data_IF_130289925214
#
_entry.id   IF_130289925214
#
_cell.length_a   1.000
_cell.length_b   1.000
_cell.length_c   1.000
_cell.angle_alpha   90.00
_cell.angle_beta   90.00
_cell.angle_gamma   90.00
#
_symmetry.space_group_name_H-M   'P 1'
#
loop_
_entity.id
_entity.type
_entity.pdbx_description
1 polymer ?
#
# COMPACT_ATOMS: atom_id res chain seq x y z
N UNK A 1 -19.72 -53.62 -13.71
CA UNK A 1 -18.29 -53.91 -14.28
C UNK A 1 -17.75 -52.76 -14.70
N UNK A 2 -17.07 -52.10 -14.03
CA UNK A 2 -16.26 -50.89 -14.31
C UNK A 2 -15.62 -50.53 -15.50
N UNK A 3 -15.47 -49.38 -16.21
CA UNK A 3 -14.41 -48.85 -16.34
C UNK A 3 -14.53 -47.28 -16.61
N UNK A 4 -13.33 -46.41 -15.86
CA UNK A 4 -13.05 -44.71 -15.69
C UNK A 4 -12.14 -44.87 -16.83
N UNK A 5 -12.47 -43.30 -17.25
CA UNK A 5 -11.43 -42.65 -17.78
C UNK A 5 -11.72 -40.63 -18.13
N UNK A 6 -10.52 -40.35 -16.99
CA UNK A 6 -10.44 -39.17 -17.48
C UNK A 6 -9.23 -39.02 -18.22
N UNK A 7 -9.20 -37.28 -18.44
CA UNK A 7 -8.37 -36.49 -19.38
C UNK A 7 -7.29 -36.19 -18.12
N UNK A 8 -6.23 -36.25 -18.65
CA UNK A 8 -5.29 -35.97 -17.48
C UNK A 8 -4.34 -34.55 -18.68
N UNK A 9 -4.71 -33.14 -18.00
CA UNK A 9 -4.27 -32.24 -18.48
C UNK A 9 -2.55 -31.67 -17.81
N UNK A 10 -1.41 -31.25 -17.95
CA UNK A 10 -0.11 -31.31 -17.14
C UNK A 10 -0.66 -29.71 -16.59
N UNK A 11 -0.68 -29.85 -15.16
CA UNK A 11 -0.88 -28.31 -14.33
C UNK A 11 1.05 -28.84 -13.36
N UNK A 12 1.95 -27.84 -13.80
CA UNK A 12 2.97 -27.82 -12.91
C UNK A 12 3.54 -26.20 -12.82
N UNK A 13 2.59 -25.62 -11.74
CA UNK A 13 4.03 -24.62 -10.83
C UNK A 13 3.69 -25.03 -9.80
N UNK A 14 4.54 -24.80 -9.43
CA UNK A 14 5.34 -25.29 -7.96
C UNK A 14 5.32 -23.65 -7.16
N UNK A 15 4.13 -23.98 -6.06
CA UNK A 15 4.46 -22.09 -5.70
C UNK A 15 3.85 -22.91 -3.77
N UNK A 16 5.27 -23.28 -3.35
CA UNK A 16 5.15 -23.83 -2.17
C UNK A 16 5.31 -22.90 -1.42
N UNK A 17 4.24 -21.74 -1.03
CA UNK A 17 4.64 -20.78 -0.06
C UNK A 17 4.27 -21.20 1.67
N UNK A 18 5.23 -21.24 2.32
CA UNK A 18 5.32 -20.93 4.02
C UNK A 18 3.98 -21.57 4.77
N UNK A 19 4.18 -22.62 5.82
CA UNK A 19 3.56 -22.85 6.75
C UNK A 19 4.81 -23.40 7.46
N UNK A 20 5.04 -22.68 8.52
CA UNK A 20 6.25 -23.54 9.61
C UNK A 20 5.21 -22.79 10.88
N UNK A 21 4.87 -23.26 11.98
CA UNK A 21 3.91 -23.00 12.77
C UNK A 21 5.25 -23.56 14.14
N UNK A 22 5.23 -22.06 15.11
CA UNK A 22 5.99 -22.59 16.10
C UNK A 22 5.81 -23.61 17.01
N UNK A 23 6.98 -25.27 17.52
CA UNK A 23 6.60 -25.78 18.64
C UNK A 23 7.59 -25.14 19.54
N UNK A 24 7.18 -25.29 20.67
CA UNK A 24 7.74 -24.32 22.11
C UNK A 24 8.23 -25.68 23.06
N UNK A 25 9.46 -26.03 23.13
CA UNK A 25 9.54 -26.82 24.26
C UNK A 25 9.74 -28.63 24.68
N UNK A 26 11.10 -29.13 24.52
CA UNK A 26 11.25 -29.50 25.91
C UNK A 26 12.66 -30.09 25.89
N UNK A 27 14.23 -29.56 26.48
CA UNK A 27 15.52 -30.42 26.67
C UNK A 27 15.13 -31.62 27.35
N UNK A 28 16.37 -32.24 27.41
CA UNK A 28 16.70 -33.01 29.03
C UNK A 28 18.40 -32.79 28.54
N UNK A 29 19.23 -32.63 29.25
CA UNK A 29 20.35 -32.34 29.63
C UNK A 29 21.17 -33.50 29.57
N UNK A 30 22.69 -33.46 29.14
CA UNK A 30 23.84 -33.95 29.45
C UNK A 30 25.06 -33.47 28.70
N UNK A 31 26.13 -33.28 29.41
CA UNK A 31 27.62 -33.62 29.02
C UNK A 31 28.10 -32.63 28.33
N UNK A 32 29.19 -31.68 29.25
CA UNK A 32 30.86 -31.64 28.96
C UNK A 32 31.13 -30.75 27.68
N UNK A 33 31.61 -29.67 27.69
CA UNK A 33 32.90 -29.02 27.56
C UNK A 33 33.10 -28.99 25.67
N UNK A 34 32.91 -28.27 25.36
CA UNK A 34 33.33 -27.77 23.87
C UNK A 34 33.32 -26.43 23.95
N UNK A 35 34.65 -25.19 23.70
CA UNK A 35 35.00 -23.81 23.65
C UNK A 35 33.60 -23.10 22.93
N UNK A 36 33.40 -22.28 23.12
CA UNK A 36 32.23 -21.39 22.03
C UNK A 36 32.68 -20.40 21.28
N UNK A 37 32.53 -20.73 20.08
CA UNK A 37 32.51 -20.34 19.01
C UNK A 37 31.12 -19.50 18.43
N UNK A 38 30.47 -18.17 18.55
CA UNK A 38 29.33 -18.08 18.46
C UNK A 38 29.46 -17.90 17.25
N UNK A 39 29.24 -18.50 15.96
CA UNK A 39 28.89 -18.46 14.71
C UNK A 39 27.76 -17.60 14.46
N UNK A 40 28.05 -16.24 14.77
CA UNK A 40 26.68 -15.31 14.67
C UNK A 40 27.22 -15.07 13.38
N UNK A 41 27.03 -15.84 11.97
CA UNK A 41 27.22 -14.65 10.78
C UNK A 41 25.75 -15.12 10.16
N UNK A 42 24.72 -14.94 10.36
CA UNK A 42 23.49 -14.57 9.37
C UNK A 42 24.58 -13.77 8.27
N UNK A 43 24.87 -14.37 7.15
CA UNK A 43 25.34 -13.66 6.33
C UNK A 43 24.17 -12.96 5.37
N UNK A 44 23.38 -11.95 5.86
CA UNK A 44 22.37 -11.00 4.84
C UNK A 44 22.80 -11.25 3.71
N UNK A 45 21.92 -11.96 2.57
CA UNK A 45 22.27 -11.57 1.52
C UNK A 45 22.22 -10.75 0.43
N UNK A 46 23.19 -10.26 0.28
CA UNK A 46 23.08 -8.85 -0.50
C UNK A 46 22.11 -8.68 -1.17
N UNK A 47 21.46 -7.54 -1.05
CA UNK A 47 20.05 -7.24 -1.49
C UNK A 47 20.11 -7.50 -3.39
N UNK A 48 19.86 -7.86 -4.05
CA UNK A 48 19.46 -7.71 -5.69
C UNK A 48 19.93 -7.05 -6.44
N UNK A 49 20.77 -7.33 -6.92
CA UNK A 49 21.26 -5.88 -7.77
C UNK A 49 20.52 -4.95 -8.23
N UNK A 50 20.58 -3.26 -8.07
CA UNK A 50 19.63 -2.27 -8.30
C UNK A 50 18.96 -2.72 -10.35
N UNK A 51 17.68 -2.87 -10.40
CA UNK A 51 17.37 -2.89 -11.32
C UNK A 51 17.13 -1.33 -11.96
N UNK A 52 17.83 -1.40 -13.31
CA UNK A 52 17.70 -0.32 -14.20
C UNK A 52 17.39 1.10 -13.60
N UNK A 53 18.52 1.55 -13.24
CA UNK A 53 18.59 3.18 -12.60
C UNK A 53 17.48 3.26 -12.03
N UNK A 54 16.44 2.22 -11.25
CA UNK A 54 16.21 2.44 -9.62
C UNK A 54 16.43 2.72 -8.42
N UNK A 55 16.84 3.48 -7.81
CA UNK A 55 17.85 3.79 -6.42
C UNK A 55 16.97 2.97 -5.67
N UNK A 56 18.06 1.99 -5.24
CA UNK A 56 17.27 1.10 -3.83
C UNK A 56 17.06 1.56 -2.60
N UNK A 57 16.50 1.71 -1.99
CA UNK A 57 15.69 2.45 -0.67
C UNK A 57 15.36 1.35 0.14
N UNK A 58 15.94 1.81 1.71
CA UNK A 58 15.67 0.70 2.68
C UNK A 58 14.09 0.37 2.95
N UNK A 59 13.52 -0.34 3.02
CA UNK A 59 12.34 -0.64 3.96
C UNK A 59 12.09 0.34 4.77
N UNK A 60 12.52 0.91 5.80
CA UNK A 60 12.04 1.38 7.12
C UNK A 60 11.75 2.91 6.14
N UNK A 61 12.33 2.90 4.83
CA UNK A 61 12.15 4.54 4.23
C UNK A 61 11.00 4.69 3.99
N UNK A 62 10.34 3.70 3.14
CA UNK A 62 8.96 3.24 2.85
C UNK A 62 8.30 3.36 4.30
N UNK A 63 8.77 2.53 5.06
CA UNK A 63 7.56 2.18 5.90
C UNK A 63 7.70 3.88 7.05
N UNK A 64 8.29 4.66 6.90
CA UNK A 64 8.06 6.30 7.42
C UNK A 64 6.98 6.85 6.89
N UNK A 65 6.67 6.64 5.08
CA UNK A 65 5.26 7.29 4.61
C UNK A 65 4.08 6.75 5.55
N UNK A 66 3.66 7.27 6.29
CA UNK A 66 2.16 6.94 6.78
C UNK A 66 0.69 6.89 5.12
N UNK A 67 0.85 5.71 4.71
CA UNK A 67 0.01 5.50 3.93
C UNK A 67 -1.71 5.11 4.66
N UNK A 68 -2.38 5.87 4.09
CA UNK A 68 -3.88 5.48 4.62
C UNK A 68 -5.16 5.15 3.37
N UNK A 69 -6.06 4.28 4.07
CA UNK A 69 -7.12 4.68 3.24
C UNK A 69 -8.57 5.36 3.65
N UNK A 70 -8.90 5.96 2.85
CA UNK A 70 -9.85 6.83 3.34
C UNK A 70 -11.24 6.80 2.37
N UNK A 71 -12.81 7.44 2.95
CA UNK A 71 -13.77 7.48 2.42
C UNK A 71 -14.25 8.78 1.83
N UNK A 72 -14.09 9.42 0.50
CA UNK A 72 -14.52 11.10 0.08
C UNK A 72 -15.69 10.71 1.13
N UNK A 73 -15.68 12.04 1.69
CA UNK A 73 -16.76 12.26 2.50
C UNK A 73 -17.94 13.90 1.53
N UNK A 74 -16.94 14.64 1.11
CA UNK A 74 -17.58 15.79 0.16
C UNK A 74 -16.85 16.12 -1.05
N UNK A 75 -17.00 16.35 -1.99
CA UNK A 75 -16.19 16.68 -3.08
C UNK A 75 -16.77 18.28 -3.97
N UNK A 76 -15.89 19.08 -3.97
CA UNK A 76 -16.82 20.27 -4.79
C UNK A 76 -15.26 20.80 -5.76
N UNK A 77 -15.95 21.51 -6.71
CA UNK A 77 -14.61 22.30 -7.63
C UNK A 77 -14.14 22.73 -6.90
N UNK A 78 -12.72 23.56 -6.90
CA UNK A 78 -12.12 24.52 -6.68
C UNK A 78 -11.79 25.42 -7.97
N UNK A 79 -12.60 26.11 -7.97
CA UNK A 79 -12.80 27.12 -8.83
C UNK A 79 -11.45 28.27 -8.63
N UNK A 80 -10.57 28.03 -8.11
CA UNK A 80 -9.54 28.90 -7.93
C UNK A 80 -7.95 28.31 -8.08
N UNK A 81 -8.21 26.91 -8.61
CA UNK A 81 -7.29 26.28 -8.95
C UNK A 81 -7.18 26.40 -11.04
N UNK A 82 -5.55 26.67 -11.38
CA UNK A 82 -5.13 27.05 -12.79
C UNK A 82 -5.42 25.80 -13.28
N UNK A 83 -5.89 24.47 -12.96
CA UNK A 83 -5.99 23.31 -13.42
C UNK A 83 -7.12 22.80 -13.15
N UNK A 84 -8.37 22.75 -13.78
CA UNK A 84 -9.87 21.79 -13.09
C UNK A 84 -8.90 20.98 -12.14
N UNK A 85 -9.22 20.90 -11.00
CA UNK A 85 -9.37 19.91 -9.84
C UNK A 85 -10.37 20.49 -8.71
N UNK A 86 -10.90 19.34 -8.05
CA UNK A 86 -11.31 19.21 -6.62
C UNK A 86 -10.96 19.75 -5.39
N UNK A 87 -11.69 20.13 -4.71
CA UNK A 87 -11.43 19.78 -2.89
C UNK A 87 -11.86 18.77 -2.29
N UNK A 88 -11.77 17.77 -1.64
CA UNK A 88 -11.96 16.88 -1.28
C UNK A 88 -12.08 17.11 0.04
N UNK A 89 -12.86 16.46 0.95
CA UNK A 89 -12.78 15.88 2.37
C UNK A 89 -12.81 14.86 2.37
N UNK A 90 -12.04 13.84 3.27
CA UNK A 90 -11.89 12.69 3.17
C UNK A 90 -11.61 11.91 4.58
N UNK A 91 -12.77 11.27 5.22
CA UNK A 91 -12.55 10.61 6.38
C UNK A 91 -11.66 9.22 6.56
N UNK A 92 -10.66 9.34 7.24
CA UNK A 92 -9.28 8.55 7.75
C UNK A 92 -9.91 8.02 9.17
N UNK A 93 -11.36 7.52 9.33
CA UNK A 93 -11.57 7.24 10.65
C UNK A 93 -11.57 7.77 11.77
N UNK A 94 -11.95 7.34 13.10
CA UNK A 94 -11.54 8.13 14.48
C UNK A 94 -10.37 8.46 15.16
N UNK A 95 -9.12 8.20 14.55
CA UNK A 95 -7.88 8.06 14.87
C UNK A 95 -7.45 9.49 14.30
N UNK A 96 -7.62 9.77 12.68
CA UNK A 96 -7.11 10.56 11.96
C UNK A 96 -7.85 11.65 11.89
N UNK A 97 -9.51 11.32 11.60
CA UNK A 97 -10.13 12.15 11.49
C UNK A 97 -10.43 12.57 9.69
N UNK A 98 -11.02 13.66 9.69
CA UNK A 98 -11.43 14.34 8.34
C UNK A 98 -10.23 14.82 8.15
N UNK A 99 -9.84 14.83 7.18
CA UNK A 99 -8.60 15.67 6.07
C UNK A 99 -9.33 16.10 4.95
N UNK A 100 -8.50 17.39 4.52
CA UNK A 100 -8.45 17.90 3.02
C UNK A 100 -7.70 17.67 2.58
N UNK A 101 -7.57 17.71 1.27
CA UNK A 101 -7.37 17.70 -0.50
C UNK A 101 -7.48 18.43 -1.06
N UNK A 102 -6.64 18.61 -2.45
CA UNK A 102 -6.62 19.18 -3.95
C UNK A 102 -6.12 18.23 -4.28
N UNK A 103 -6.70 17.88 -6.00
CA UNK A 103 -6.78 16.74 -6.90
C UNK A 103 -7.32 17.14 -8.12
N UNK A 104 -6.23 17.47 -9.25
CA UNK A 104 -6.38 17.61 -10.39
C UNK A 104 -6.97 15.75 -11.22
N UNK A 105 -8.05 15.71 -10.74
CA UNK A 105 -8.94 14.74 -11.23
C UNK A 105 -10.34 14.47 -11.96
N UNK A 106 -10.26 15.73 -13.02
CA UNK A 106 -11.83 15.84 -12.81
C UNK A 106 -11.87 15.47 -14.85
N UNK A 107 -11.11 14.69 -15.10
CA UNK A 107 -10.70 14.30 -16.36
C UNK A 107 -12.27 12.82 -16.57
N UNK A 108 -11.88 11.55 -15.11
CA UNK A 108 -12.21 10.64 -15.56
C UNK A 108 -13.60 10.44 -14.07
N UNK A 109 -13.37 11.36 -13.43
CA UNK A 109 -14.59 11.65 -11.85
C UNK A 109 -15.05 12.67 -12.27
N UNK A 110 -16.52 12.31 -12.01
CA UNK A 110 -17.82 13.27 -11.96
C UNK A 110 -17.57 13.28 -9.99
N UNK A 111 -18.24 14.87 -9.59
CA UNK A 111 -17.88 15.08 -7.99
C UNK A 111 -18.58 14.50 -6.98
N UNK A 112 -19.86 13.75 -7.70
CA UNK A 112 -21.09 13.07 -7.13
C UNK A 112 -20.59 11.63 -7.18
N UNK A 113 -19.73 11.20 -7.86
CA UNK A 113 -18.82 9.47 -8.12
C UNK A 113 -18.00 9.90 -7.14
N UNK A 114 -17.42 10.50 -7.00
CA UNK A 114 -15.92 10.62 -5.80
C UNK A 114 -16.70 10.76 -4.53
N UNK A 115 -17.84 11.07 -4.02
CA UNK A 115 -18.24 10.83 -2.58
C UNK A 115 -19.01 9.20 -2.49
N UNK A 116 -18.29 8.88 -1.13
CA UNK A 116 -18.66 7.43 -0.77
C UNK A 116 -17.43 6.51 -1.84
N UNK A 117 -16.51 6.90 -2.60
CA UNK A 117 -15.64 6.08 -2.88
C UNK A 117 -14.36 6.10 -1.68
N UNK A 118 -13.49 4.75 -1.64
CA UNK A 118 -12.18 4.52 -0.66
C UNK A 118 -11.32 5.48 -2.04
N UNK A 119 -10.46 5.72 -1.03
CA UNK A 119 -8.86 6.24 -1.81
C UNK A 119 -7.84 5.98 -0.57
N UNK A 120 -6.71 5.76 -1.42
CA UNK A 120 -5.17 5.33 -0.78
C UNK A 120 -5.00 7.24 -0.65
N UNK A 121 -4.10 7.57 0.32
CA UNK A 121 -3.54 8.85 0.66
C UNK A 121 -2.48 8.70 1.67
N UNK A 122 -1.25 9.39 1.13
CA UNK A 122 -0.44 9.90 2.40
C UNK A 122 -0.71 11.02 3.29
N UNK A 123 -0.73 10.52 5.01
CA UNK A 123 -1.31 11.13 5.62
C UNK A 123 -0.07 12.18 6.53
N UNK A 124 1.32 11.87 6.43
CA UNK A 124 2.06 12.52 7.41
C UNK A 124 3.15 13.51 5.91
N UNK A 125 2.83 13.85 4.89
CA UNK A 125 3.98 15.04 4.05
C UNK A 125 3.42 16.48 4.28
N UNK A 126 2.91 16.89 5.84
CA UNK A 126 2.92 17.96 6.28
C UNK A 126 1.84 18.67 5.27
N UNK A 127 1.24 19.77 5.28
CA UNK A 127 0.65 20.63 5.00
C UNK A 127 1.01 21.61 3.72
N UNK A 128 0.56 21.50 3.08
CA UNK A 128 0.59 22.39 1.20
C UNK A 128 -0.77 23.46 1.52
N UNK A 129 -0.32 24.16 1.09
CA UNK A 129 -1.44 25.21 0.81
C UNK A 129 -1.36 25.26 -1.38
N UNK A 130 -2.33 24.73 -1.83
CA UNK A 130 -2.59 25.07 -3.23
C UNK A 130 -4.10 25.32 -3.66
N UNK A 131 -3.94 26.35 -4.42
CA UNK A 131 -4.76 27.38 -5.37
C UNK A 131 -5.72 27.70 -3.82
N UNK A 132 -5.72 28.19 -2.76
CA UNK A 132 -6.75 28.13 -1.53
C UNK A 132 -7.23 27.38 -0.87
N UNK A 133 -6.68 26.22 -1.35
CA UNK A 133 -6.69 24.80 -0.21
C UNK A 133 -5.91 24.43 0.37
N UNK A 134 -5.62 24.65 1.93
CA UNK A 134 -5.23 23.51 2.98
C UNK A 134 -5.44 22.00 2.74
N UNK A 135 -4.26 21.41 2.06
CA UNK A 135 -4.03 20.11 1.95
C UNK A 135 -3.29 19.52 3.01
N UNK A 136 -3.99 18.76 3.67
CA UNK A 136 -3.18 17.87 4.66
C UNK A 136 -2.94 17.19 4.32
N UNK A 137 -3.15 15.58 2.97
CA UNK A 137 -2.88 14.61 2.65
C UNK A 137 -2.73 14.66 1.25
N UNK A 138 -2.03 13.41 0.84
CA UNK A 138 -1.87 13.83 -0.91
C UNK A 138 -2.57 12.18 -1.38
N UNK A 139 -3.83 12.33 -2.13
CA UNK A 139 -4.49 11.34 -2.53
C UNK A 139 -3.77 10.65 -3.90
N UNK A 140 -3.49 9.20 -3.80
CA UNK A 140 -2.33 8.71 -5.17
C UNK A 140 -3.10 8.22 -5.89
N UNK A 141 -2.83 8.18 -7.11
CA UNK A 141 -2.90 7.64 -8.39
C UNK A 141 -2.10 7.69 -9.48
N UNK A 142 -2.52 6.75 -10.62
CA UNK A 142 -1.49 6.63 -11.55
C UNK A 142 -1.50 7.79 -13.15
N UNK A 143 -0.54 8.01 -13.40
CA UNK A 143 -0.77 8.36 -14.82
C UNK A 143 -0.32 7.20 -15.92
N UNK A 144 -1.17 6.45 -16.07
CA UNK A 144 -1.05 5.62 -17.18
C UNK A 144 -0.21 5.87 -18.10
N UNK A 145 -0.74 7.20 -19.13
CA UNK A 145 -0.32 6.97 -20.19
C UNK A 145 0.74 8.04 -20.30
N UNK A 146 0.81 8.79 -19.15
CA UNK A 146 2.04 10.04 -19.50
C UNK A 146 1.27 11.49 -19.53
N UNK A 147 0.11 11.69 -19.76
CA UNK A 147 -0.54 12.73 -20.30
C UNK A 147 -0.97 13.85 -19.48
N UNK A 148 -0.76 12.99 -17.73
CA UNK A 148 -1.01 13.82 -16.41
C UNK A 148 -2.32 13.65 -16.15
N UNK A 149 -3.16 12.45 -16.84
CA UNK A 149 -4.38 12.13 -16.12
C UNK A 149 -4.67 10.97 -15.38
N UNK A 150 -4.70 11.33 -14.05
CA UNK A 150 -5.30 10.73 -12.88
C UNK A 150 -6.11 9.51 -12.78
N UNK A 151 -5.45 8.22 -12.78
CA UNK A 151 -6.77 7.31 -12.52
C UNK A 151 -6.39 7.25 -11.03
N UNK A 152 -6.90 7.42 -9.82
CA UNK A 152 -7.29 7.15 -8.70
C UNK A 152 -6.80 5.86 -8.22
N UNK A 153 -6.02 4.96 -7.38
CA UNK A 153 -5.46 3.80 -6.42
C UNK A 153 -6.65 3.72 -5.56
N UNK A 154 -7.46 2.28 -5.95
CA UNK A 154 -8.23 1.58 -5.39
C UNK A 154 -7.88 0.86 -4.72
N UNK A 155 -8.91 0.03 -3.80
CA UNK A 155 -8.58 -1.47 -2.76
C UNK A 155 -10.03 -2.10 -4.31
N UNK A 156 -9.41 -2.98 -4.12
CA UNK A 156 -10.10 -4.70 -4.67
C UNK A 156 -11.55 -4.72 -3.65
N UNK A 157 -11.37 -4.65 -2.49
CA UNK A 157 -12.26 -5.04 -1.69
C UNK A 157 -12.60 -3.37 -0.25
N UNK A 158 -13.46 -3.18 0.11
CA UNK A 158 -13.88 -2.17 1.51
C UNK A 158 -12.78 -2.62 2.23
N UNK A 159 -11.91 -1.70 3.20
CA UNK A 159 -11.54 -1.49 4.53
C UNK A 159 -12.00 -0.92 5.17
N UNK A 160 -11.66 -0.77 7.06
CA UNK A 160 -12.12 0.01 7.53
C UNK A 160 -11.37 1.58 7.09
N UNK A 161 -11.98 2.54 7.08
CA UNK A 161 -11.49 4.32 7.15
C UNK A 161 -10.16 4.25 8.31
N UNK A 162 -9.01 4.64 7.58
CA UNK A 162 -7.52 4.63 8.47
C UNK A 162 -6.65 3.35 8.63
N UNK A 163 -7.17 2.27 7.81
CA UNK A 163 -6.40 1.38 7.59
C UNK A 163 -5.50 1.91 7.00
N UNK A 164 -3.94 0.66 7.41
CA UNK A 164 -2.54 1.78 7.29
C UNK A 164 -2.15 0.45 5.79
N UNK A 165 -1.73 1.10 4.99
CA UNK A 165 -0.81 0.11 3.59
C UNK A 165 0.30 -0.17 4.25
N UNK A 166 0.71 -1.52 3.83
CA UNK A 166 2.14 -1.93 4.34
C UNK A 166 2.83 -2.66 3.03
#
# INVERSE_FOLDING_TARGET
MLVSFLPRGPVLRQSHYCTQLIYFGLAPSAGSGHVRRRFNNTIATPDPPAQDGVPVVAAPDFAAVDLRVGTITSCAPNTKARKPAYKLEIDFGPKIGTKTSSAQITHYYGADDLVGRQVVAAVNLGVRRIAGVKSEVLVLGADGNGDGIITLLGLERPVPNGTRIS
#
